data_IF_450404800717
#
_entry.id   IF_450404800717
#
_cell.length_a   1.000
_cell.length_b   1.000
_cell.length_c   1.000
_cell.angle_alpha   90.00
_cell.angle_beta   90.00
_cell.angle_gamma   90.00
#
_symmetry.space_group_name_H-M   'P 1'
#
loop_
_entity.id
_entity.type
_entity.pdbx_description
1 polymer ?
#
# COMPACT_ATOMS: atom_id res chain seq x y z
N UNK A 1 8.52 -8.50 7.77
CA UNK A 1 7.02 -9.16 7.35
C UNK A 1 6.66 -8.81 6.50
N UNK A 2 6.26 -7.26 5.84
CA UNK A 2 5.35 -6.86 5.59
C UNK A 2 5.69 -7.43 3.99
N UNK A 3 7.32 -6.51 3.76
CA UNK A 3 8.08 -6.68 2.62
C UNK A 3 8.04 -8.05 2.05
N UNK A 4 7.88 -9.44 2.65
CA UNK A 4 7.81 -10.76 2.44
C UNK A 4 6.32 -10.62 1.61
N UNK A 5 5.25 -10.20 2.45
CA UNK A 5 3.88 -10.62 2.39
C UNK A 5 3.75 -9.47 0.73
N UNK A 6 4.37 -8.51 0.76
CA UNK A 6 4.26 -7.50 -0.23
C UNK A 6 4.71 -8.25 -1.85
N UNK A 7 6.43 -9.12 -1.80
CA UNK A 7 6.91 -9.66 -2.91
C UNK A 7 5.49 -10.78 -3.80
N UNK A 8 5.15 -11.54 -2.47
CA UNK A 8 4.41 -12.76 -2.96
C UNK A 8 2.98 -12.04 -3.68
N UNK A 9 2.51 -11.24 -3.24
CA UNK A 9 1.38 -10.28 -3.48
C UNK A 9 1.46 -9.99 -4.74
N UNK A 10 2.57 -8.97 -5.22
CA UNK A 10 2.62 -8.42 -5.98
C UNK A 10 3.08 -9.52 -7.50
N UNK A 11 3.75 -10.58 -7.09
CA UNK A 11 4.03 -11.61 -7.85
C UNK A 11 2.72 -12.77 -8.31
N UNK A 12 1.53 -12.38 -7.78
CA UNK A 12 0.32 -12.86 -7.99
C UNK A 12 -0.11 -11.86 -8.85
N UNK A 13 -0.43 -10.56 -8.19
CA UNK A 13 -0.91 -9.77 -8.68
C UNK A 13 -0.02 -9.49 -10.70
N UNK A 14 1.42 -9.48 -10.83
CA UNK A 14 1.92 -9.29 -12.38
C UNK A 14 1.15 -10.51 -13.09
N UNK A 15 0.71 -11.88 -12.45
CA UNK A 15 -0.38 -12.58 -13.29
C UNK A 15 -1.50 -12.20 -13.76
N UNK A 16 -2.35 -11.50 -13.64
CA UNK A 16 -3.53 -11.35 -13.43
C UNK A 16 -3.84 -9.80 -14.45
N UNK A 17 -4.47 -9.49 -15.25
CA UNK A 17 -4.85 -8.56 -16.14
C UNK A 17 -6.27 -8.05 -15.61
N UNK A 18 -6.38 -6.47 -16.28
CA UNK A 18 -7.73 -6.11 -15.42
C UNK A 18 -9.40 -6.60 -16.33
N UNK A 19 -10.05 -6.24 -15.37
CA UNK A 19 -10.91 -7.19 -15.45
C UNK A 19 -11.77 -6.70 -16.67
N UNK A 20 -11.44 -5.49 -17.26
CA UNK A 20 -12.45 -4.53 -18.21
C UNK A 20 -11.41 -4.22 -19.56
N UNK A 21 -10.07 -4.42 -19.47
CA UNK A 21 -9.69 -3.71 -20.25
C UNK A 21 -7.91 -4.34 -20.44
N UNK A 22 -7.77 -4.60 -21.75
CA UNK A 22 -6.32 -5.11 -21.95
C UNK A 22 -5.27 -4.69 -21.65
N UNK A 23 -5.34 -4.37 -20.34
CA UNK A 23 -3.85 -3.63 -19.65
C UNK A 23 -3.62 -4.54 -18.15
N UNK A 24 -2.07 -4.21 -17.22
CA UNK A 24 -2.12 -4.68 -16.13
C UNK A 24 -3.33 -4.15 -15.15
N UNK A 25 -3.22 -5.59 -13.99
CA UNK A 25 -3.55 -4.79 -12.69
C UNK A 25 -2.99 -3.64 -12.61
N UNK A 26 -2.18 -3.27 -11.95
CA UNK A 26 -1.24 -2.53 -11.43
C UNK A 26 -0.81 -0.87 -12.33
N UNK A 27 -1.34 -0.58 -11.90
CA UNK A 27 -1.02 0.92 -12.46
C UNK A 27 -0.06 1.91 -12.09
N UNK A 28 1.04 1.71 -12.65
CA UNK A 28 2.21 2.27 -12.75
C UNK A 28 2.63 3.74 -12.55
N UNK A 29 1.61 4.49 -13.36
CA UNK A 29 1.45 5.86 -13.43
C UNK A 29 1.31 6.53 -12.03
N UNK A 30 0.11 5.80 -11.10
CA UNK A 30 -0.31 6.36 -10.29
C UNK A 30 0.23 5.72 -8.81
N UNK A 31 0.92 4.77 -8.78
CA UNK A 31 2.30 4.59 -8.10
C UNK A 31 3.93 5.78 -7.92
N UNK A 32 3.82 5.96 -9.00
CA UNK A 32 4.79 7.15 -9.59
C UNK A 32 4.50 8.04 -8.84
N UNK A 33 3.07 8.65 -9.00
CA UNK A 33 2.71 10.20 -8.38
C UNK A 33 2.97 9.66 -6.96
N UNK A 34 2.51 9.15 -6.30
CA UNK A 34 2.44 9.02 -4.63
C UNK A 34 3.72 8.56 -4.02
N UNK A 35 4.20 7.29 -4.38
CA UNK A 35 5.86 6.77 -4.27
C UNK A 35 6.58 7.90 -3.51
N UNK A 36 6.82 8.85 -4.55
CA UNK A 36 8.53 9.71 -4.02
C UNK A 36 8.14 10.12 -2.80
N UNK A 37 6.42 11.04 -2.87
CA UNK A 37 6.08 11.48 -1.47
C UNK A 37 6.11 10.95 0.36
N UNK A 38 5.78 9.70 -0.49
CA UNK A 38 5.77 8.57 0.39
C UNK A 38 7.25 8.04 0.91
N UNK A 39 7.92 7.77 -0.07
CA UNK A 39 9.30 7.71 0.07
C UNK A 39 9.98 8.56 1.38
N UNK A 40 9.85 9.90 0.85
CA UNK A 40 9.86 11.07 1.50
C UNK A 40 9.41 11.26 3.23
N UNK A 41 8.26 11.10 3.28
CA UNK A 41 7.33 10.34 4.35
C UNK A 41 7.70 9.82 5.27
N UNK A 42 8.40 8.45 4.95
CA UNK A 42 9.09 7.57 5.85
C UNK A 42 10.48 7.64 6.38
N UNK A 43 11.17 8.54 5.37
CA UNK A 43 12.54 8.96 6.32
C UNK A 43 12.21 9.70 6.92
N UNK A 44 11.71 10.74 7.30
CA UNK A 44 11.06 11.59 8.24
C UNK A 44 10.25 11.07 9.42
N UNK A 45 8.82 9.77 9.09
CA UNK A 45 8.93 8.61 10.10
C UNK A 45 9.57 8.23 10.91
N UNK A 46 10.51 6.93 10.27
CA UNK A 46 11.63 6.64 10.81
C UNK A 46 12.35 7.50 11.68
N UNK A 47 12.57 8.63 11.36
CA UNK A 47 13.48 9.27 12.26
C UNK A 47 12.80 9.66 13.49
N UNK A 48 11.34 10.43 13.48
CA UNK A 48 10.32 10.07 14.72
C UNK A 48 10.57 9.24 15.90
N UNK A 49 10.87 7.42 14.74
CA UNK A 49 10.66 6.58 15.51
C UNK A 49 11.67 6.59 16.23
N UNK A 50 12.82 6.94 16.12
CA UNK A 50 14.42 7.20 17.15
C UNK A 50 13.98 7.97 18.25
N UNK A 51 13.36 9.55 17.77
CA UNK A 51 12.79 10.40 18.87
C UNK A 51 11.66 9.56 19.68
N UNK A 52 10.45 9.36 19.32
CA UNK A 52 9.54 9.28 19.81
C UNK A 52 9.97 7.87 21.09
N UNK A 53 9.36 8.11 22.28
CA UNK A 53 9.24 7.10 23.28
C UNK A 53 8.67 5.92 22.67
N UNK A 54 8.38 4.39 23.26
CA UNK A 54 7.62 3.35 22.55
C UNK A 54 6.33 3.60 22.59
N UNK A 55 5.74 3.67 23.95
CA UNK A 55 4.52 3.84 24.38
C UNK A 55 3.61 5.32 23.53
N UNK A 56 4.29 5.96 23.07
CA UNK A 56 3.25 7.09 21.90
C UNK A 56 3.53 6.58 20.55
N UNK A 57 4.63 5.25 20.08
CA UNK A 57 4.40 4.61 18.70
C UNK A 57 3.43 3.37 19.27
N UNK A 58 3.12 3.08 20.10
CA UNK A 58 2.47 1.86 21.11
C UNK A 58 1.02 2.69 20.72
N UNK A 59 0.65 3.61 21.21
CA UNK A 59 -0.69 4.27 21.50
C UNK A 59 -0.89 5.21 19.49
N UNK A 60 -0.11 5.36 19.18
CA UNK A 60 -0.44 5.69 17.97
C UNK A 60 -0.74 4.45 16.89
N UNK A 61 -0.38 3.59 17.32
CA UNK A 61 -0.14 1.83 16.50
C UNK A 61 -2.16 1.38 16.71
N UNK A 62 -2.20 1.47 18.25
CA UNK A 62 -3.38 1.17 18.36
C UNK A 62 -4.66 1.92 18.16
N UNK A 63 -4.73 3.38 17.83
CA UNK A 63 -5.13 4.71 17.48
C UNK A 63 -6.01 4.02 16.17
N UNK A 64 -4.69 3.97 14.94
CA UNK A 64 -4.34 3.64 13.86
C UNK A 64 -5.22 2.40 13.47
N UNK A 65 -4.70 0.96 14.28
CA UNK A 65 -5.66 0.30 14.42
C UNK A 65 -7.03 0.44 14.38
N UNK A 66 -7.53 0.94 15.72
CA UNK A 66 -9.21 0.46 15.77
C UNK A 66 -9.31 1.57 14.86
N UNK A 67 -8.79 2.59 14.42
CA UNK A 67 -9.65 3.55 13.02
C UNK A 67 -10.27 2.90 11.92
N UNK A 68 -8.69 2.29 11.50
CA UNK A 68 -9.04 1.42 10.37
C UNK A 68 -9.93 0.30 10.24
N UNK A 69 -9.83 -0.55 11.54
CA UNK A 69 -10.47 -1.51 11.09
C UNK A 69 -12.10 -1.40 11.41
N UNK A 70 -12.30 -0.17 12.09
CA UNK A 70 -13.92 0.42 12.35
C UNK A 70 -14.63 1.00 11.04
N UNK A 71 -13.34 1.69 10.20
CA UNK A 71 -13.84 2.14 9.16
C UNK A 71 -14.09 0.75 8.31
N UNK A 72 -13.31 0.16 7.91
CA UNK A 72 -13.19 -1.33 7.43
C UNK A 72 -14.40 -2.37 7.41
N UNK A 73 -14.85 -2.35 8.71
CA UNK A 73 -15.83 -3.19 9.08
C UNK A 73 -17.28 -2.06 8.60
N UNK A 74 -17.10 -1.16 8.90
CA UNK A 74 -18.56 -0.19 8.11
C UNK A 74 -18.33 -0.08 6.63
N UNK A 75 -17.16 -0.13 5.73
CA UNK A 75 -17.10 -0.34 4.94
C UNK A 75 -17.87 -1.92 4.10
N UNK A 76 -16.95 -2.60 4.85
CA UNK A 76 -17.43 -4.32 4.63
C UNK A 76 -19.41 -4.48 4.56
N UNK A 77 -20.04 -3.95 5.48
CA UNK A 77 -21.45 -3.69 5.70
C UNK A 77 -21.91 -2.99 4.50
N UNK A 78 -21.62 -1.83 4.22
CA UNK A 78 -21.93 -1.09 2.91
C UNK A 78 -22.03 -2.05 1.81
N UNK A 79 -20.56 -2.57 1.57
CA UNK A 79 -20.59 -3.37 0.64
C UNK A 79 -21.49 -4.60 0.50
N UNK A 80 -21.69 -5.16 1.92
CA UNK A 80 -22.45 -5.93 1.72
C UNK A 80 -24.07 -6.06 1.33
N UNK A 81 -24.35 -4.70 1.80
CA UNK A 81 -25.72 -4.75 1.70
C UNK A 81 -25.94 -4.48 -0.39
N UNK A 82 -24.97 -3.74 -0.72
CA UNK A 82 -24.95 -3.16 -2.16
C UNK A 82 -24.84 -4.70 -3.04
N UNK A 83 -24.20 -5.31 -2.44
CA UNK A 83 -24.29 -7.03 -2.77
C UNK A 83 -25.39 -7.47 -3.03
N UNK A 84 -25.84 -7.68 -1.50
CA UNK A 84 -26.67 -8.00 -1.58
C UNK A 84 -28.01 -7.53 -2.73
N UNK A 85 -28.33 -6.43 -2.72
CA UNK A 85 -29.57 -5.71 -3.56
C UNK A 85 -29.02 -6.54 -5.08
N UNK A 86 -27.76 -5.92 -4.98
CA UNK A 86 -27.24 -6.96 -6.44
C UNK A 86 -27.62 -8.37 -6.86
N UNK A 87 -27.77 -8.97 -6.29
CA UNK A 87 -27.88 -10.49 -6.11
C UNK A 87 -29.10 -10.35 -6.26
N UNK A 88 -30.18 -9.73 -5.39
CA UNK A 88 -31.63 -10.04 -5.48
C UNK A 88 -32.02 -9.34 -6.57
N UNK A 89 -32.07 -8.40 -7.43
CA UNK A 89 -32.17 -7.79 -8.26
C UNK A 89 -31.58 -8.50 -9.43
N UNK A 90 -30.45 -9.14 -9.79
CA UNK A 90 -30.30 -10.52 -10.44
C UNK A 90 -31.26 -11.85 -10.54
N UNK A 91 -31.51 -12.30 -9.40
CA UNK A 91 -32.84 -12.92 -8.90
C UNK A 91 -34.59 -12.97 -9.68
N UNK A 92 -34.55 -11.30 -9.33
CA UNK A 92 -35.58 -10.81 -9.47
C UNK A 92 -35.85 -10.63 -11.32
N UNK A 93 -34.66 -10.21 -12.14
CA UNK A 93 -34.58 -10.32 -13.79
C UNK A 93 -34.56 -11.85 -13.74
N UNK A 94 -34.16 -12.72 -13.42
CA UNK A 94 -33.93 -14.03 -13.46
C UNK A 94 -35.43 -15.17 -13.37
N UNK A 95 -36.31 -14.24 -12.20
CA UNK A 95 -37.93 -14.55 -12.44
C UNK A 95 -38.83 -13.99 -13.33
N UNK A 96 -38.26 -12.68 -13.57
CA UNK A 96 -39.30 -12.02 -14.28
C UNK A 96 -39.14 -12.51 -16.01
N UNK A 97 -37.73 -12.60 -16.31
CA UNK A 97 -37.69 -13.20 -17.36
C UNK A 97 -38.19 -15.20 -17.71
N UNK A 98 -38.95 -15.58 -16.89
CA UNK A 98 -39.77 -16.79 -16.99
C UNK A 98 -38.52 -18.00 -17.28
N UNK A 99 -38.51 -18.97 -17.07
CA UNK A 99 -37.98 -20.18 -17.17
C UNK A 99 -38.10 -20.84 -17.82
N UNK A 100 -37.68 -20.71 -19.15
CA UNK A 100 -37.22 -21.44 -20.63
C UNK A 100 -36.31 -20.20 -21.66
N UNK A 101 -35.35 -19.91 -21.41
CA UNK A 101 -33.97 -19.44 -22.71
C UNK A 101 -33.19 -19.24 -21.83
N UNK A 102 -31.71 -19.87 -22.48
CA UNK A 102 -30.29 -19.61 -21.77
C UNK A 102 -30.09 -17.86 -22.83
N UNK A 103 -29.92 -17.07 -21.78
CA UNK A 103 -29.76 -15.86 -21.76
C UNK A 103 -27.95 -15.21 -22.36
N UNK A 104 -28.51 -15.77 -23.63
CA UNK A 104 -26.64 -15.79 -23.89
C UNK A 104 -26.59 -13.78 -24.20
N UNK A 105 -25.27 -14.05 -23.69
CA UNK A 105 -24.59 -12.47 -22.91
C UNK A 105 -24.65 -11.58 -24.09
N UNK A 106 -25.19 -10.80 -23.96
CA UNK A 106 -25.31 -9.77 -25.29
C UNK A 106 -24.48 -8.97 -24.98
N UNK A 107 -22.90 -9.07 -25.81
CA UNK A 107 -21.93 -8.20 -25.23
C UNK A 107 -22.20 -6.69 -26.37
N UNK A 108 -22.26 -5.39 -25.39
CA UNK A 108 -22.13 -4.16 -25.83
C UNK A 108 -21.48 -4.13 -27.20
N UNK A 109 -21.49 -3.42 -28.33
CA UNK A 109 -21.13 -3.43 -29.69
C UNK A 109 -19.90 -3.79 -29.54
N UNK A 110 -19.22 -5.10 -29.74
CA UNK A 110 -17.81 -5.46 -29.96
C UNK A 110 -17.36 -4.62 -31.26
N UNK A 111 -16.27 -3.95 -31.65
CA UNK A 111 -16.03 -3.37 -32.86
C UNK A 111 -14.95 -5.04 -32.81
N UNK A 112 -14.91 -5.57 -33.29
CA UNK A 112 -14.77 -7.18 -33.73
C UNK A 112 -13.41 -7.75 -33.03
N UNK A 113 -13.79 -8.93 -32.41
CA UNK A 113 -12.68 -9.55 -32.27
C UNK A 113 -13.11 -10.91 -31.06
N UNK A 114 -13.85 -11.59 -31.80
CA UNK A 114 -14.27 -13.21 -31.30
C UNK A 114 -13.13 -13.91 -30.41
N UNK A 115 -13.23 -13.66 -29.19
CA UNK A 115 -12.92 -14.75 -28.61
C UNK A 115 -13.28 -14.75 -26.96
N UNK A 116 -13.49 -15.79 -26.50
CA UNK A 116 -14.34 -15.61 -24.45
C UNK A 116 -13.12 -14.98 -23.63
N UNK A 117 -13.40 -14.42 -22.83
CA UNK A 117 -12.55 -13.32 -21.77
C UNK A 117 -11.71 -15.26 -20.64
N UNK A 118 -10.82 -15.49 -21.84
CA UNK A 118 -9.65 -16.68 -21.10
C UNK A 118 -9.06 -15.32 -20.55
N UNK A 119 -8.87 -15.69 -19.04
CA UNK A 119 -7.91 -15.73 -17.96
C UNK A 119 -7.01 -16.20 -18.96
N UNK A 120 -5.99 -15.69 -19.72
CA UNK A 120 -4.75 -15.81 -20.41
C UNK A 120 -3.52 -15.60 -19.21
N UNK A 121 -3.00 -16.46 -18.42
CA UNK A 121 -2.07 -16.74 -18.14
C UNK A 121 -1.10 -15.69 -18.57
N UNK A 122 -0.85 -14.69 -18.75
CA UNK A 122 0.08 -13.60 -19.75
C UNK A 122 1.63 -13.88 -18.89
N UNK A 123 2.72 -14.16 -20.07
CA UNK A 123 4.00 -14.22 -19.21
C UNK A 123 3.80 -13.06 -18.51
N UNK A 124 4.75 -12.99 -17.59
CA UNK A 124 4.94 -11.50 -16.47
C UNK A 124 5.77 -10.71 -17.02
N UNK A 125 6.73 -10.94 -17.94
CA UNK A 125 7.26 -9.74 -18.54
C UNK A 125 6.78 -8.68 -19.79
N UNK A 126 5.41 -9.22 -20.09
CA UNK A 126 4.97 -8.43 -21.23
C UNK A 126 3.77 -7.60 -20.39
N UNK A 127 3.51 -7.89 -19.16
CA UNK A 127 2.68 -7.13 -18.20
C UNK A 127 3.44 -5.72 -17.63
N UNK A 128 4.87 -5.67 -17.44
CA UNK A 128 5.51 -4.92 -17.01
C UNK A 128 6.08 -3.53 -17.88
N UNK A 129 5.70 -2.17 -17.03
CA UNK A 129 5.89 -1.20 -17.96
C UNK A 129 7.50 -0.93 -17.60
N UNK A 130 8.78 -1.17 -18.11
CA UNK A 130 9.84 -0.81 -18.02
C UNK A 130 10.61 0.68 -17.44
N UNK A 131 9.63 1.37 -18.33
CA UNK A 131 9.89 2.87 -18.40
C UNK A 131 9.38 4.00 -16.93
N UNK A 132 8.01 2.68 -16.24
CA UNK A 132 8.01 3.88 -15.20
C UNK A 132 8.53 2.85 -14.00
N UNK A 133 8.78 1.47 -14.51
CA UNK A 133 9.50 1.03 -13.15
C UNK A 133 10.80 0.87 -13.28
N UNK A 134 11.25 1.59 -13.96
CA UNK A 134 12.60 2.17 -14.57
C UNK A 134 12.76 3.39 -13.30
N UNK A 135 11.48 4.19 -13.73
CA UNK A 135 11.94 5.81 -12.79
C UNK A 135 11.52 5.53 -11.20
N UNK A 136 10.62 4.35 -10.74
CA UNK A 136 10.30 3.83 -9.57
C UNK A 136 11.72 3.68 -8.84
N UNK A 137 12.56 2.31 -9.57
CA UNK A 137 13.99 1.67 -8.88
C UNK A 137 14.87 3.12 -8.91
N UNK A 138 14.64 4.45 -9.95
CA UNK A 138 15.80 5.27 -10.25
C UNK A 138 15.27 5.53 -8.81
N UNK A 139 13.83 6.21 -8.26
CA UNK A 139 13.30 7.29 -7.24
C UNK A 139 14.05 6.48 -5.84
N UNK A 140 14.12 4.80 -5.52
CA UNK A 140 14.18 4.15 -4.68
C UNK A 140 15.71 3.85 -4.51
N UNK A 141 16.43 3.97 -5.18
CA UNK A 141 18.49 3.78 -5.56
C UNK A 141 18.57 4.55 -5.26
N UNK A 142 18.07 6.31 -5.78
CA UNK A 142 18.82 7.74 -5.12
C UNK A 142 18.21 7.81 -3.25
N UNK A 143 17.19 7.05 -3.15
CA UNK A 143 17.22 7.70 -1.38
C UNK A 143 17.84 6.48 -0.83
N UNK A 144 18.33 4.83 -1.59
CA UNK A 144 18.74 4.27 -0.83
C UNK A 144 20.32 4.34 -0.55
N UNK A 145 20.77 4.90 -1.98
CA UNK A 145 22.03 6.00 -2.30
C UNK A 145 22.05 7.07 -0.65
N UNK A 146 21.33 7.72 -0.76
CA UNK A 146 21.40 8.73 0.29
C UNK A 146 21.09 8.14 2.01
N UNK A 147 20.36 7.16 1.97
CA UNK A 147 20.10 6.33 3.96
C UNK A 147 21.51 6.09 3.57
N UNK A 148 22.22 5.39 2.97
CA UNK A 148 23.28 4.81 2.98
C UNK A 148 24.93 6.06 3.71
N UNK A 149 24.83 6.84 2.60
CA UNK A 149 25.31 7.96 2.86
C UNK A 149 25.52 8.61 4.24
N UNK A 150 24.29 8.40 4.98
CA UNK A 150 23.87 9.22 6.08
C UNK A 150 24.72 8.69 7.30
N UNK A 151 24.43 7.13 7.01
CA UNK A 151 24.93 6.50 7.60
C UNK A 151 26.27 6.15 7.90
N UNK A 152 27.65 6.68 7.18
CA UNK A 152 28.82 7.08 7.21
C UNK A 152 29.06 8.33 7.96
N UNK A 153 27.82 9.03 8.13
CA UNK A 153 27.92 10.80 9.15
C UNK A 153 27.96 10.61 10.15
N UNK A 154 28.02 11.52 10.82
CA UNK A 154 27.86 11.60 11.98
C UNK A 154 26.66 12.19 12.39
N UNK A 155 25.71 11.65 13.14
CA UNK A 155 24.59 12.37 13.76
C UNK A 155 24.69 13.76 13.73
N UNK A 156 23.55 14.55 13.56
CA UNK A 156 23.53 16.22 13.46
C UNK A 156 24.55 16.99 13.01
N UNK A 157 25.55 16.41 12.46
CA UNK A 157 26.38 16.93 11.56
C UNK A 157 25.87 17.61 10.27
N UNK A 158 26.54 19.11 9.86
CA UNK A 158 25.85 19.83 8.94
C UNK A 158 25.73 18.78 7.75
N UNK A 159 26.33 18.03 7.30
CA UNK A 159 26.51 17.15 6.18
C UNK A 159 25.30 15.96 6.29
N UNK A 160 24.65 16.27 7.60
CA UNK A 160 23.48 15.03 7.44
C UNK A 160 22.28 15.89 7.59
N UNK A 161 22.17 16.64 7.60
CA UNK A 161 21.10 17.76 7.23
C UNK A 161 20.82 18.04 5.67
N UNK A 162 22.46 17.98 5.19
CA UNK A 162 22.24 18.65 3.56
C UNK A 162 21.92 17.01 3.09
N UNK A 163 22.37 15.88 3.68
CA UNK A 163 21.67 14.51 2.72
C UNK A 163 20.57 14.59 2.99
N UNK A 164 19.89 14.77 4.32
CA UNK A 164 18.14 14.64 4.82
C UNK A 164 17.17 15.27 3.58
N UNK A 165 18.17 16.93 3.27
CA UNK A 165 17.34 17.66 2.27
C UNK A 165 17.74 17.54 1.08
N UNK A 166 18.58 16.42 1.02
CA UNK A 166 18.65 15.84 -0.56
C UNK A 166 17.75 15.31 -1.08
N UNK A 167 16.75 14.81 -0.63
CA UNK A 167 15.75 13.66 -0.57
C UNK A 167 14.68 14.48 -0.93
N UNK A 168 14.32 15.83 -0.71
CA UNK A 168 13.61 16.52 -0.97
C UNK A 168 13.21 17.11 -2.47
N UNK A 169 14.29 17.22 -2.77
CA UNK A 169 14.51 17.67 -5.00
C UNK A 169 14.25 16.54 -5.50
N UNK A 170 14.71 15.65 -5.21
CA UNK A 170 14.62 14.12 -5.74
C UNK A 170 13.30 13.73 -5.93
N UNK A 171 12.21 13.33 -4.60
CA UNK A 171 10.87 13.61 -4.62
C UNK A 171 10.18 14.12 -5.07
N UNK A 172 10.27 16.12 -4.83
CA UNK A 172 9.46 16.97 -6.11
C UNK A 172 9.70 16.82 -7.06
N UNK A 173 11.55 16.30 -7.52
CA UNK A 173 11.36 16.55 -8.80
C UNK A 173 10.27 15.17 -9.74
N UNK A 174 10.53 14.64 -9.24
CA UNK A 174 9.76 13.05 -9.95
C UNK A 174 8.19 13.44 -9.85
N UNK A 175 7.49 13.68 -8.26
CA UNK A 175 6.19 14.23 -8.04
C UNK A 175 5.75 15.57 -9.53
N UNK A 176 6.52 16.39 -9.57
CA UNK A 176 6.76 17.70 -10.62
C UNK A 176 6.30 16.70 -11.98
N UNK A 177 7.44 15.99 -12.22
CA UNK A 177 7.64 15.59 -13.72
C UNK A 177 6.02 14.92 -14.17
N UNK A 178 5.83 13.74 -13.27
CA UNK A 178 4.50 13.16 -13.18
C UNK A 178 2.92 13.91 -13.32
N UNK A 179 3.20 14.91 -12.37
CA UNK A 179 1.83 15.57 -12.05
C UNK A 179 1.73 16.56 -13.75
N UNK A 180 3.14 17.51 -14.25
CA UNK A 180 2.60 18.05 -15.18
C UNK A 180 2.92 16.99 -16.42
N UNK A 181 2.91 15.80 -16.58
CA UNK A 181 2.83 14.67 -17.25
C UNK A 181 1.26 14.32 -17.44
N UNK A 182 0.26 14.37 -16.60
CA UNK A 182 -0.60 14.28 -16.13
C UNK A 182 -1.53 15.49 -16.57
N UNK A 183 -0.81 16.54 -15.99
CA UNK A 183 -1.57 17.84 -16.80
C UNK A 183 -2.23 18.34 -17.97
N UNK A 184 -0.73 17.80 -18.59
CA UNK A 184 -0.69 18.38 -20.24
C UNK A 184 -1.25 17.02 -20.96
N UNK A 185 -1.82 16.36 -20.19
CA UNK A 185 -2.65 14.85 -21.08
C UNK A 185 -1.47 13.87 -21.52
N UNK A 186 -0.11 14.22 -21.58
CA UNK A 186 0.65 13.36 -21.96
C UNK A 186 0.66 11.42 -21.39
N UNK A 187 0.45 11.88 -19.88
CA UNK A 187 0.36 10.18 -19.45
C UNK A 187 -1.27 10.36 -18.96
N UNK A 188 -1.56 9.46 -18.68
CA UNK A 188 -3.32 9.22 -18.04
C UNK A 188 -3.35 7.96 -17.33
N UNK A 189 -4.28 7.98 -16.24
CA UNK A 189 -4.77 6.81 -15.09
C UNK A 189 -5.38 5.92 -16.15
N UNK A 190 -4.28 5.16 -16.75
CA UNK A 190 -5.00 3.82 -17.09
C UNK A 190 -6.11 2.89 -17.39
N UNK A 191 -6.08 3.49 -15.61
CA UNK A 191 -7.44 2.53 -14.99
C UNK A 191 -8.63 3.71 -14.80
N UNK A 192 -8.86 4.54 -15.14
CA UNK A 192 -10.16 5.21 -15.03
C UNK A 192 -10.44 5.90 -16.21
N UNK A 193 -10.32 5.12 -17.85
CA UNK A 193 -10.76 5.45 -18.80
C UNK A 193 -10.93 6.97 -19.51
N UNK A 194 -11.69 7.15 -20.21
CA UNK A 194 -11.72 8.61 -20.77
C UNK A 194 -12.57 9.38 -19.51
N UNK A 195 -12.42 9.56 -18.52
CA UNK A 195 -13.30 10.64 -17.37
C UNK A 195 -12.03 11.65 -17.23
N UNK A 196 -12.44 13.15 -18.30
CA UNK A 196 -11.42 13.79 -17.76
C UNK A 196 -11.40 14.44 -16.62
N UNK A 197 -10.86 14.29 -15.87
CA UNK A 197 -10.42 14.62 -14.60
C UNK A 197 -10.00 15.87 -14.71
N UNK A 198 -10.77 17.07 -13.98
CA UNK A 198 -10.15 18.56 -13.77
C UNK A 198 -9.48 18.44 -12.86
N UNK A 199 -7.76 17.95 -13.31
CA UNK A 199 -6.86 17.88 -12.53
C UNK A 199 -6.36 18.90 -11.97
N UNK A 200 -7.31 19.64 -11.00
CA UNK A 200 -7.15 20.67 -9.83
C UNK A 200 -6.05 20.76 -8.98
N UNK A 201 -4.56 21.86 -9.98
CA UNK A 201 -3.73 21.65 -8.60
C UNK A 201 -4.04 21.69 -7.16
N UNK A 202 -4.55 21.72 -6.45
CA UNK A 202 -5.55 21.73 -5.51
C UNK A 202 -5.56 19.96 -4.78
N UNK A 203 -5.61 19.16 -5.65
CA UNK A 203 -5.97 17.90 -5.84
C UNK A 203 -4.76 17.10 -5.82
N UNK A 204 -3.88 17.26 -6.45
CA UNK A 204 -2.61 17.30 -6.81
C UNK A 204 -1.79 17.71 -5.62
N UNK A 205 -2.20 18.39 -5.11
CA UNK A 205 -1.29 19.17 -3.46
C UNK A 205 -1.71 18.24 -2.54
N UNK A 206 -3.28 18.30 -2.49
CA UNK A 206 -3.83 17.11 -1.20
C UNK A 206 -3.26 15.73 -1.63
N UNK A 207 -2.99 15.16 -2.35
CA UNK A 207 -2.13 13.98 -3.03
C UNK A 207 -0.60 14.20 -2.53
N UNK A 208 -0.14 14.63 -2.77
CA UNK A 208 1.48 15.21 -2.05
C UNK A 208 1.62 15.43 -0.73
N UNK A 209 0.23 15.77 -0.10
CA UNK A 209 0.33 16.49 1.43
C UNK A 209 -0.38 14.45 2.47
N UNK A 210 -1.06 13.96 1.39
CA UNK A 210 -1.37 13.02 2.05
C UNK A 210 -0.43 11.51 1.85
N UNK A 211 0.51 11.86 1.00
CA UNK A 211 1.34 10.66 1.02
C UNK A 211 2.66 10.76 1.57
N UNK A 212 2.56 12.48 1.82
CA UNK A 212 3.59 12.63 3.08
C UNK A 212 3.54 12.20 4.77
N UNK A 213 2.04 12.37 4.93
CA UNK A 213 1.37 12.09 6.04
C UNK A 213 1.25 10.45 6.29
N UNK A 214 0.76 10.36 5.47
CA UNK A 214 0.71 8.46 5.29
C UNK A 214 2.54 7.72 5.14
N UNK A 215 3.60 8.63 4.82
CA UNK A 215 4.37 8.35 4.77
C UNK A 215 5.50 7.98 5.96
N UNK A 216 4.99 9.53 7.24
CA UNK A 216 5.22 9.80 8.23
C UNK A 216 4.85 8.91 9.18
N UNK A 217 3.93 8.56 9.30
CA UNK A 217 2.81 7.22 9.76
C UNK A 217 3.08 5.80 9.54
N UNK A 218 3.10 5.72 8.70
CA UNK A 218 3.91 4.44 7.77
C UNK A 218 5.19 4.23 8.28
N UNK A 219 6.35 5.05 8.01
CA UNK A 219 7.70 4.74 8.79
C UNK A 219 7.81 4.74 10.41
N UNK A 220 6.95 5.70 10.76
CA UNK A 220 6.93 5.53 12.63
C UNK A 220 6.15 4.24 12.85
N UNK A 221 5.94 3.62 12.00
CA UNK A 221 5.08 2.24 12.58
C UNK A 221 5.94 0.78 11.95
N UNK A 222 7.23 1.38 10.92
CA UNK A 222 7.52 0.28 10.42
C UNK A 222 6.73 -0.38 8.91
N UNK A 223 5.12 0.06 9.08
CA UNK A 223 4.31 -1.09 7.99
C UNK A 223 4.83 -0.55 6.90
N UNK A 224 5.39 0.31 6.32
CA UNK A 224 5.22 0.92 4.94
C UNK A 224 4.30 1.53 4.22
N UNK A 225 4.21 2.92 4.12
CA UNK A 225 2.98 3.76 3.93
C UNK A 225 2.00 3.49 3.46
N UNK A 226 1.91 1.94 2.86
CA UNK A 226 1.08 1.24 1.43
C UNK A 226 -0.32 1.14 1.73
N UNK A 227 -0.64 1.26 2.98
CA UNK A 227 -1.92 0.84 3.67
C UNK A 227 -2.71 2.01 3.73
N UNK A 228 -2.47 3.00 3.28
CA UNK A 228 -3.38 4.65 2.65
C UNK A 228 -3.32 4.52 1.18
N UNK A 229 -2.31 4.31 0.82
CA UNK A 229 -2.71 4.07 -1.22
C UNK A 229 -3.83 3.09 -1.00
N UNK A 230 -4.58 1.79 -0.45
CA UNK A 230 -5.71 1.59 -0.62
C UNK A 230 -7.12 2.41 -1.03
N UNK A 231 -7.40 2.71 0.33
CA UNK A 231 -8.54 3.54 0.65
C UNK A 231 -8.22 4.82 -0.24
N UNK A 232 -7.22 5.69 -0.38
CA UNK A 232 -7.06 6.64 -1.40
C UNK A 232 -7.60 6.63 -2.56
N UNK A 233 -7.28 5.01 -3.57
CA UNK A 233 -7.22 4.99 -4.40
C UNK A 233 -8.80 5.09 -5.30
N UNK A 234 -9.45 4.14 -3.75
CA UNK A 234 -11.26 3.53 -3.89
C UNK A 234 -11.66 5.30 -4.14
N UNK A 235 -11.37 6.45 -3.10
CA UNK A 235 -12.10 7.40 -3.19
C UNK A 235 -11.18 8.51 -4.24
N UNK A 236 -10.53 7.84 -5.05
CA UNK A 236 -10.44 8.25 -6.54
C UNK A 236 -11.38 8.12 -7.63
N UNK A 237 -12.21 6.95 -7.19
CA UNK A 237 -13.29 5.62 -8.34
C UNK A 237 -12.55 5.00 -9.04
N UNK A 238 -11.17 4.17 -8.47
CA UNK A 238 -10.41 3.51 -9.11
C UNK A 238 -10.81 2.09 -8.79
N UNK A 239 -11.11 1.16 -9.60
CA UNK A 239 -11.82 -0.83 -9.36
C UNK A 239 -11.50 -1.11 -8.53
N UNK A 240 -11.63 -1.85 -7.71
CA UNK A 240 -10.74 -2.27 -6.12
C UNK A 240 -10.02 -3.06 -6.53
N UNK A 241 -9.91 -4.08 -7.47
CA UNK A 241 -9.26 -5.12 -7.98
C UNK A 241 -7.87 -4.23 -8.62
N UNK A 242 -8.03 -3.00 -9.62
CA UNK A 242 -6.89 -2.72 -9.41
C UNK A 242 -6.33 -1.94 -8.33
N UNK A 243 -6.92 -0.90 -7.46
CA UNK A 243 -6.53 -0.31 -6.74
C UNK A 243 -5.65 -1.12 -5.36
N UNK A 244 -6.69 -2.63 -5.47
CA UNK A 244 -5.47 -3.89 -4.57
C UNK A 244 -4.49 -4.09 -5.18
N UNK A 245 -3.81 -4.01 -6.17
CA UNK A 245 -2.57 -4.79 -7.07
C UNK A 245 -1.67 -3.84 -6.87
N UNK A 246 -2.01 -2.42 -7.10
CA UNK A 246 -1.20 -1.17 -7.45
C UNK A 246 -1.07 -0.59 -5.77
N UNK A 247 -1.59 -0.72 -4.99
CA UNK A 247 -1.31 -0.36 -3.81
C UNK A 247 -0.18 -1.35 -2.93
N UNK A 248 -0.69 -2.28 -3.51
CA UNK A 248 0.06 -3.86 -2.86
C UNK A 248 1.64 -3.49 -3.55
N UNK A 249 2.20 -2.93 -4.88
CA UNK A 249 3.02 -2.64 -5.53
C UNK A 249 3.84 -1.42 -5.20
N UNK A 250 3.24 0.04 -4.70
CA UNK A 250 3.73 0.57 -3.80
C UNK A 250 4.39 0.73 -2.35
N UNK A 251 3.43 -0.43 -1.93
CA UNK A 251 3.83 -1.18 -0.53
C UNK A 251 5.16 -1.85 -0.50
N UNK A 252 5.67 -2.62 -1.74
CA UNK A 252 6.66 -3.31 -1.78
C UNK A 252 7.90 -2.14 -1.50
N UNK A 253 7.92 -1.35 -2.69
CA UNK A 253 8.85 -0.42 -2.74
C UNK A 253 9.12 0.79 -1.13
N UNK A 254 7.77 0.94 -0.61
CA UNK A 254 7.70 1.46 0.68
C UNK A 254 8.44 0.87 1.78
N UNK A 255 7.44 -0.58 2.20
CA UNK A 255 8.06 -1.16 3.18
C UNK A 255 9.90 -2.03 2.91
N UNK A 256 10.30 -2.24 1.61
CA UNK A 256 11.45 -1.91 1.61
C UNK A 256 12.67 -1.16 1.77
N UNK A 257 12.34 0.03 1.65
CA UNK A 257 12.65 1.30 2.17
C UNK A 257 12.59 1.12 3.33
N UNK A 258 11.51 0.99 4.21
CA UNK A 258 11.96 1.15 5.48
C UNK A 258 12.63 -0.11 6.43
N UNK A 259 12.57 -1.01 5.88
CA UNK A 259 13.73 -2.59 6.01
C UNK A 259 14.99 -2.03 6.27
N UNK A 260 15.62 -0.62 5.03
CA UNK A 260 16.49 -0.73 5.01
C UNK A 260 16.94 0.68 6.39
N UNK A 261 15.92 1.67 6.15
CA UNK A 261 16.31 2.49 7.11
C UNK A 261 16.45 2.20 9.08
N UNK A 262 15.56 1.03 9.06
CA UNK A 262 15.75 0.48 10.10
C UNK A 262 16.74 -0.39 10.76
N UNK A 263 17.25 -1.48 9.14
CA UNK A 263 18.46 -2.00 9.40
C UNK A 263 19.91 -1.34 9.54
N UNK A 264 19.67 0.20 8.87
CA UNK A 264 21.08 1.11 9.05
C UNK A 264 20.93 1.40 10.44
N UNK A 265 19.90 1.32 11.29
CA UNK A 265 19.67 2.30 12.49
C UNK A 265 19.70 0.70 13.48
N UNK A 266 20.17 -0.24 12.87
CA UNK A 266 20.64 -1.57 14.02
C UNK A 266 19.27 -1.80 14.94
N UNK A 267 18.00 -1.51 14.70
CA UNK A 267 16.96 -1.59 15.38
C UNK A 267 16.49 -3.21 15.36
N UNK A 268 16.73 -4.38 14.37
CA UNK A 268 16.70 -5.60 14.80
C UNK A 268 17.55 -6.37 14.64
N UNK A 269 17.50 -7.57 15.58
CA UNK A 269 18.57 -8.75 14.78
C UNK A 269 18.17 -9.31 13.53
N UNK A 270 18.84 -9.49 12.32
CA UNK A 270 19.03 -9.60 10.95
C UNK A 270 18.52 -11.10 10.63
N UNK A 271 18.79 -12.04 11.45
CA UNK A 271 18.23 -13.90 11.60
C UNK A 271 16.77 -13.72 12.15
N UNK A 272 16.41 -12.84 12.76
CA UNK A 272 14.92 -13.22 13.29
C UNK A 272 14.02 -12.50 12.43
N UNK A 273 14.59 -11.39 11.63
CA UNK A 273 13.88 -10.87 10.58
C UNK A 273 13.62 -11.61 8.91
N UNK A 274 14.86 -12.24 8.61
CA UNK A 274 15.17 -13.04 8.14
C UNK A 274 13.83 -14.41 7.48
N UNK A 275 13.63 -14.92 8.88
CA UNK A 275 12.75 -16.32 9.64
C UNK A 275 11.33 -15.79 9.36
N UNK A 276 11.44 -14.43 9.72
CA UNK A 276 9.74 -13.52 9.25
C UNK A 276 9.49 -13.10 7.88
N UNK A 277 10.23 -12.83 7.41
CA UNK A 277 10.01 -12.53 6.19
C UNK A 277 9.65 -13.89 4.91
N UNK A 278 10.20 -15.33 5.63
CA UNK A 278 10.50 -16.52 4.87
C UNK A 278 8.67 -17.13 5.14
N UNK A 279 8.23 -16.99 6.45
CA UNK A 279 7.19 -17.38 7.03
C UNK A 279 5.67 -16.47 6.59
N UNK A 280 6.45 -14.50 6.20
CA UNK A 280 5.45 -14.00 5.72
C UNK A 280 4.73 -14.44 4.34
N UNK A 281 6.05 -15.01 3.43
CA UNK A 281 5.85 -15.11 2.05
C UNK A 281 4.38 -16.61 1.71
N UNK A 282 5.25 -17.21 2.55
CA UNK A 282 4.52 -18.55 2.43
C UNK A 282 3.22 -18.44 2.86
N UNK A 283 2.97 -17.66 3.97
CA UNK A 283 1.54 -17.25 4.93
C UNK A 283 0.42 -16.78 3.48
N UNK A 284 1.36 -15.61 3.15
CA UNK A 284 0.62 -14.67 1.97
C UNK A 284 0.58 -15.31 1.05
N UNK A 285 1.25 -15.79 0.47
CA UNK A 285 0.90 -17.37 -0.75
C UNK A 285 -0.19 -17.77 -0.74
N UNK A 286 -0.23 -18.42 0.68
CA UNK A 286 -1.53 -20.08 0.84
C UNK A 286 -2.58 -18.75 1.25
N UNK A 287 -2.48 -17.26 2.06
CA UNK A 287 -3.50 -17.11 1.74
C UNK A 287 -4.40 -15.95 1.12
N UNK A 288 -3.34 -15.93 -0.09
CA UNK A 288 -4.29 -15.59 -1.60
C UNK A 288 -4.98 -16.98 -2.20
N UNK A 289 -4.27 -17.87 -2.51
CA UNK A 289 -4.93 -19.21 -2.75
C UNK A 289 -6.06 -19.24 -2.07
N UNK A 290 -6.31 -19.07 -0.50
CA UNK A 290 -7.88 -19.22 0.36
C UNK A 290 -8.29 -18.60 -0.39
N UNK A 291 -7.68 -16.98 -0.06
CA UNK A 291 -8.64 -15.81 0.02
C UNK A 291 -9.37 -15.81 -1.88
N UNK A 292 -9.14 -15.64 -2.69
CA UNK A 292 -9.25 -16.01 -4.04
C UNK A 292 -10.27 -17.41 -4.34
N UNK A 293 -10.25 -18.35 -4.08
CA UNK A 293 -10.91 -19.51 -3.99
C UNK A 293 -12.43 -19.53 -2.82
N UNK A 294 -11.96 -18.87 -1.81
CA UNK A 294 -13.21 -18.21 -0.88
C UNK A 294 -14.47 -17.32 -1.95
N UNK A 295 -13.93 -16.28 -2.46
CA UNK A 295 -14.00 -15.53 -3.51
C UNK A 295 -15.24 -15.95 -4.40
N UNK A 296 -14.55 -17.09 -5.08
CA UNK A 296 -15.24 -17.99 -6.41
C UNK A 296 -16.27 -18.69 -5.58
N UNK A 297 -16.34 -19.27 -4.45
CA UNK A 297 -17.33 -20.25 -3.93
C UNK A 297 -18.27 -19.10 -3.51
N UNK A 298 -18.03 -17.75 -2.78
CA UNK A 298 -18.82 -17.18 -2.26
C UNK A 298 -19.72 -16.26 -3.26
N UNK A 299 -19.22 -15.74 -4.40
CA UNK A 299 -19.52 -14.72 -5.01
C UNK A 299 -19.59 -13.39 -4.79
N UNK A 300 -19.22 -13.24 -3.49
CA UNK A 300 -19.02 -11.74 -2.60
C UNK A 300 -17.89 -11.11 -2.11
N UNK A 301 -17.25 -9.95 -2.81
CA UNK A 301 -16.31 -9.66 -2.29
C UNK A 301 -16.10 -8.71 -0.93
N UNK A 302 -17.19 -8.68 -0.12
CA UNK A 302 -17.94 -8.38 1.10
C UNK A 302 -17.14 -8.98 2.17
N UNK A 303 -16.94 -10.30 1.79
CA UNK A 303 -16.16 -11.13 3.05
C UNK A 303 -14.57 -10.74 3.23
N UNK A 304 -13.93 -10.49 2.26
CA UNK A 304 -12.80 -10.06 2.31
C UNK A 304 -12.39 -8.89 3.11
N UNK A 305 -13.18 -7.74 2.75
CA UNK A 305 -13.40 -6.79 3.97
C UNK A 305 -13.59 -7.23 5.31
N UNK A 306 -14.57 -7.99 5.79
CA UNK A 306 -14.90 -8.68 6.97
C UNK A 306 -13.94 -9.43 7.54
N UNK A 307 -12.82 -10.61 6.65
CA UNK A 307 -11.80 -11.04 7.20
C UNK A 307 -10.72 -10.17 7.39
N UNK A 308 -10.60 -9.36 6.78
CA UNK A 308 -9.19 -8.21 6.88
C UNK A 308 -9.89 -7.34 8.24
N UNK A 309 -10.82 -6.84 8.50
CA UNK A 309 -11.56 -6.01 8.97
C UNK A 309 -11.36 -6.67 11.08
N UNK A 310 -11.50 -8.02 10.74
CA UNK A 310 -11.61 -9.03 11.81
C UNK A 310 -9.99 -9.10 12.56
N UNK A 311 -8.97 -9.46 11.40
CA UNK A 311 -7.81 -10.16 11.12
C UNK A 311 -6.68 -8.42 12.02
N UNK A 312 -6.96 -7.28 11.70
CA UNK A 312 -6.49 -5.88 11.99
C UNK A 312 -6.99 -5.99 13.46
N UNK A 313 -8.25 -6.14 13.69
CA UNK A 313 -8.78 -6.17 14.95
C UNK A 313 -8.33 -6.92 16.22
N UNK A 314 -8.34 -8.07 16.15
CA UNK A 314 -6.80 -9.04 17.04
C UNK A 314 -5.90 -8.68 17.05
N UNK A 315 -5.37 -8.11 15.82
CA UNK A 315 -3.98 -7.98 15.68
C UNK A 315 -4.05 -6.27 16.81
N UNK A 316 -4.48 -5.68 16.54
CA UNK A 316 -4.92 -4.39 17.47
C UNK A 316 -4.52 -4.32 19.25
N UNK A 317 -5.86 -6.08 19.71
CA UNK A 317 -6.10 -6.64 20.81
C UNK A 317 -4.36 -6.93 21.30
N UNK A 318 -3.97 -7.57 20.24
CA UNK A 318 -2.62 -8.30 21.11
C UNK A 318 -1.54 -7.39 21.02
N UNK A 319 -0.98 -6.73 20.00
CA UNK A 319 0.24 -5.59 20.34
C UNK A 319 -0.49 -4.54 21.00
N UNK A 320 -1.40 -3.92 21.29
CA UNK A 320 -2.10 -3.27 22.16
C UNK A 320 -1.80 -3.70 23.72
N UNK A 321 -2.12 -5.15 23.92
CA UNK A 321 -1.72 -5.96 25.12
C UNK A 321 -0.45 -5.70 25.64
N UNK A 322 0.70 -6.13 24.05
CA UNK A 322 1.97 -6.29 24.45
C UNK A 322 2.32 -5.01 24.76
N UNK A 323 2.28 -3.98 24.35
CA UNK A 323 2.88 -2.66 24.69
C UNK A 323 1.99 -2.12 25.92
N UNK A 324 0.83 -2.12 26.79
CA UNK A 324 0.70 -1.71 27.54
C UNK A 324 1.38 -3.00 28.73
N UNK A 325 1.79 -4.00 28.59
CA UNK A 325 2.24 -4.56 29.60
C UNK A 325 4.03 -4.25 29.58
N UNK A 326 4.30 -3.93 28.46
CA UNK A 326 6.01 -3.46 28.22
C UNK A 326 5.87 -1.90 28.76
N UNK A 327 4.93 -1.42 28.79
CA UNK A 327 4.97 0.23 29.55
C UNK A 327 5.13 0.27 30.78
N UNK A 328 3.80 -1.20 31.72
CA UNK A 328 3.96 -0.91 32.95
C UNK A 328 5.05 -1.47 33.52
N UNK A 329 5.42 -2.34 33.22
CA UNK A 329 6.70 -2.71 33.45
C UNK A 329 7.98 -1.32 33.49
N UNK A 330 8.30 -0.98 32.69
CA UNK A 330 8.91 0.41 32.43
C UNK A 330 8.60 1.23 33.35
N UNK A 331 7.54 1.28 33.82
CA UNK A 331 6.97 2.10 34.73
C UNK A 331 7.52 1.50 36.15
N UNK A 332 7.32 0.58 36.81
CA UNK A 332 7.60 -0.25 37.73
C UNK A 332 9.22 -0.01 38.18
N UNK A 333 10.03 0.03 36.76
CA UNK A 333 11.11 -0.35 37.28
C UNK A 333 11.65 1.31 36.92
N UNK A 334 10.59 2.47 36.98
CA UNK A 334 11.60 3.58 36.87
C UNK A 334 12.32 4.04 35.94
N UNK A 335 12.29 3.24 34.45
CA UNK A 335 12.88 3.47 33.20
C UNK A 335 12.51 4.70 32.87
N UNK A 336 13.64 5.60 31.87
CA UNK A 336 13.52 7.01 31.26
C UNK A 336 12.14 6.65 30.15
N UNK A 337 11.00 7.30 30.23
CA UNK A 337 9.87 7.54 29.14
C UNK A 337 10.09 8.80 28.37
N UNK A 338 11.11 9.45 28.55
CA UNK A 338 11.17 10.51 27.68
C UNK A 338 11.22 10.08 26.30
N UNK A 339 11.63 11.82 25.54
CA UNK A 339 12.22 11.49 23.65
C UNK A 339 13.69 10.89 23.94
N UNK A 340 13.86 9.89 23.18
CA UNK A 340 15.17 10.58 23.28
C UNK A 340 16.30 11.07 22.07
N UNK A 341 17.17 11.37 22.44
CA UNK A 341 17.97 12.25 21.26
C UNK A 341 18.31 11.84 20.31
N UNK A 342 18.42 11.97 19.26
CA UNK A 342 19.23 11.91 17.72
C UNK A 342 20.26 11.97 17.99
N UNK A 343 21.24 13.24 18.86
CA UNK A 343 22.41 13.33 18.15
C UNK A 343 23.43 12.23 19.33
N UNK A 344 22.94 11.82 20.26
CA UNK A 344 23.42 10.38 20.91
C UNK A 344 23.46 9.33 20.20
N UNK A 345 22.80 8.98 19.37
CA UNK A 345 23.11 7.61 18.80
C UNK A 345 24.04 7.56 17.59
N UNK A 346 25.08 6.87 18.13
CA UNK A 346 26.61 6.75 17.68
C UNK A 346 26.27 5.42 16.61
N UNK A 347 26.21 6.12 15.56
CA UNK A 347 26.29 5.02 14.36
C UNK A 347 27.79 4.07 14.71
N UNK A 348 27.61 3.03 14.81
CA UNK A 348 29.01 2.03 14.85
C UNK A 348 29.73 1.88 13.66
#
# INVERSE_FOLDING_TARGET
MIMGAAVSTVYHNLRLRHPTLDLPVIDYDLVLLIQPMLMLGISIGVTFNVIFPDWVITVTLIILCIGTSVKAFFKGLDTWKIETILKEDAARRFKSTGGSEEVEYKPLPDGQGNDPPKASKVTILQNIYWKELGLLVFVWVSYLAVQIAKNYTAPCSTTFWVLNLLQIPVSIGVFLYEAIGLYKGRRRISSKGDEVMDWQVHRLLMFSACGVVAGIVGGLLGIGGGFVMGPLFLEMGIPPQVTSGTATFGMLFSSSMSVVEYYLLDRFPVPYALYFIAVAIIAAFVGQYIITKLITISGRASLIIFVLAFTIFISAIALGGVGITRTIGMIEQHEYMGFENLCKYTAA
#
